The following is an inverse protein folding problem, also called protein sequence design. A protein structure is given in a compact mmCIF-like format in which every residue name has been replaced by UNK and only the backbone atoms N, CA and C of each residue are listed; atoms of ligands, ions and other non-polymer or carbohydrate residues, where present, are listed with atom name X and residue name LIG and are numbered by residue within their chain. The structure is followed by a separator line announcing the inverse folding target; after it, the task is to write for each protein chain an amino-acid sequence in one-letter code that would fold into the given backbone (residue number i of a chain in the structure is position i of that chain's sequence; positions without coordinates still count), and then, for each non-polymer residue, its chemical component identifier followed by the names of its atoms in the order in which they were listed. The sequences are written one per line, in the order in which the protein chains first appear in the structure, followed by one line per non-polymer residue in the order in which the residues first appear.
data_IF_760375957817
#
_entry.id   IF_760375957817
#
_cell.length_a   1.000
_cell.length_b   1.000
_cell.length_c   1.000
_cell.angle_alpha   90.00
_cell.angle_beta   90.00
_cell.angle_gamma   90.00
#
_symmetry.space_group_name_H-M   'P 1'
#
loop_
_entity.id
_entity.type
_entity.pdbx_description
1 polymer ?
#
# COMPACT_ATOMS: atom_id res chain seq x y z
N UNK A 1 -5.79 -6.69 -20.48
CA UNK A 1 -4.82 -5.96 -19.67
C UNK A 1 -4.99 -4.23 -19.26
N UNK A 2 -4.49 -4.16 -17.96
CA UNK A 2 -4.43 -2.71 -18.09
C UNK A 2 -3.19 -2.07 -18.54
N UNK A 3 -3.02 -0.72 -19.79
CA UNK A 3 -2.39 -0.35 -20.00
C UNK A 3 -1.88 0.50 -19.30
N UNK A 4 -2.40 1.52 -18.67
CA UNK A 4 -2.43 2.51 -17.56
C UNK A 4 -3.00 1.89 -16.13
N UNK A 5 -1.83 2.70 -15.09
CA UNK A 5 -2.27 2.75 -13.89
C UNK A 5 -1.88 4.11 -12.94
N UNK A 6 -2.78 4.41 -12.08
CA UNK A 6 -2.16 5.73 -11.08
C UNK A 6 -2.80 4.87 -9.71
N UNK A 7 -1.26 4.83 -8.74
CA UNK A 7 -1.25 4.45 -7.45
C UNK A 7 -1.46 5.69 -6.79
N UNK A 8 -1.98 5.52 -5.50
CA UNK A 8 -2.80 6.50 -4.41
C UNK A 8 -2.61 5.98 -3.17
N UNK A 9 -1.86 7.18 -2.09
CA UNK A 9 -1.55 6.32 -0.93
C UNK A 9 -0.36 7.03 -0.01
N UNK A 10 -0.26 6.13 1.05
CA UNK A 10 0.96 6.48 2.03
C UNK A 10 2.53 6.15 1.59
N UNK A 11 3.38 5.65 2.80
CA UNK A 11 4.00 4.72 2.58
C UNK A 11 4.13 3.67 2.37
N UNK A 12 3.36 2.79 2.10
CA UNK A 12 3.03 1.79 2.01
C UNK A 12 3.08 1.58 0.48
N UNK A 13 2.00 2.52 -0.27
CA UNK A 13 1.97 2.83 -1.47
C UNK A 13 3.35 3.20 -2.24
N UNK A 14 4.00 4.65 -1.37
CA UNK A 14 5.29 4.95 -2.23
C UNK A 14 6.18 4.04 -2.42
N UNK A 15 6.53 3.18 -1.45
CA UNK A 15 7.53 1.93 -1.53
C UNK A 15 8.36 1.84 -0.41
N UNK A 16 8.11 2.95 0.66
CA UNK A 16 8.86 3.22 1.98
C UNK A 16 9.62 1.54 2.51
N UNK A 17 10.93 1.33 2.34
CA UNK A 17 11.52 -0.03 3.12
C UNK A 17 12.11 -0.93 2.12
N UNK A 18 11.84 -0.70 1.13
CA UNK A 18 12.54 -0.85 -0.39
C UNK A 18 13.12 0.00 -1.35
N UNK A 19 14.51 0.45 -0.68
CA UNK A 19 15.27 1.56 -0.73
C UNK A 19 16.30 0.89 -1.83
N UNK A 20 16.15 1.18 -3.18
CA UNK A 20 17.55 1.07 -4.01
C UNK A 20 18.81 1.48 -3.78
N UNK A 21 19.64 1.37 -4.25
CA UNK A 21 21.13 1.75 -4.14
C UNK A 21 21.41 3.21 -5.01
N UNK A 22 20.89 3.18 -5.60
CA UNK A 22 20.73 4.76 -5.77
C UNK A 22 19.87 5.93 -4.75
N UNK A 23 19.17 5.44 -3.75
CA UNK A 23 18.54 5.95 -3.10
C UNK A 23 16.98 6.68 -3.51
N UNK A 24 16.75 5.91 -4.46
CA UNK A 24 15.07 5.47 -5.18
C UNK A 24 14.57 4.49 -4.08
N UNK A 25 13.22 4.79 -4.16
CA UNK A 25 12.08 3.84 -3.14
C UNK A 25 11.70 3.12 -4.38
N UNK A 26 11.71 1.63 -4.46
CA UNK A 26 10.58 0.97 -5.12
C UNK A 26 9.42 0.37 -4.26
N UNK A 27 8.51 0.23 -4.59
CA UNK A 27 7.24 -0.68 -3.78
C UNK A 27 6.32 -1.29 -4.40
N UNK A 28 5.97 -2.49 -4.05
CA UNK A 28 4.50 -2.94 -4.52
C UNK A 28 3.91 -2.73 -6.14
N UNK A 29 3.49 -1.09 -6.20
CA UNK A 29 3.01 -0.71 -7.06
C UNK A 29 4.08 0.13 -7.65
N UNK A 30 5.30 -0.47 -8.23
CA UNK A 30 6.35 -0.18 -9.47
C UNK A 30 6.51 -1.71 -9.80
N UNK A 31 6.25 -2.63 -9.04
CA UNK A 31 5.99 -3.83 -8.69
C UNK A 31 5.07 -4.22 -9.99
N UNK A 32 3.89 -3.92 -9.18
CA UNK A 32 2.98 -4.28 -10.02
C UNK A 32 2.45 -3.72 -11.67
N UNK A 33 3.24 -2.23 -11.78
CA UNK A 33 2.83 -1.53 -13.01
C UNK A 33 3.77 -2.25 -13.93
N UNK A 34 4.85 -2.95 -13.61
CA UNK A 34 6.22 -3.57 -14.28
C UNK A 34 5.49 -4.77 -14.70
N UNK A 35 4.85 -5.96 -13.56
CA UNK A 35 4.34 -6.94 -14.05
C UNK A 35 2.87 -6.76 -14.91
N UNK A 36 2.39 -5.88 -15.32
CA UNK A 36 1.70 -5.85 -15.78
C UNK A 36 2.61 -5.42 -17.61
N UNK A 37 3.05 -4.60 -17.36
CA UNK A 37 3.81 -4.16 -19.09
C UNK A 37 4.26 -6.02 -19.48
N UNK A 38 4.90 -6.55 -18.79
CA UNK A 38 5.74 -7.79 -18.75
C UNK A 38 4.02 -8.69 -19.25
N UNK A 39 3.35 -8.32 -18.44
CA UNK A 39 1.75 -9.55 -19.01
C UNK A 39 1.56 -9.36 -20.68
N UNK A 40 1.90 -7.54 -20.87
CA UNK A 40 0.93 -7.22 -22.06
C UNK A 40 2.02 -7.45 -22.91
N UNK A 41 2.97 -7.48 -22.97
CA UNK A 41 4.29 -7.52 -23.61
C UNK A 41 4.34 -6.11 -24.23
N UNK A 42 4.24 -4.92 -23.72
CA UNK A 42 4.04 -3.67 -24.01
C UNK A 42 4.16 -2.85 -23.13
N UNK A 43 4.73 -1.59 -23.17
CA UNK A 43 4.56 -0.69 -22.13
C UNK A 43 3.06 0.12 -21.42
N UNK A 44 3.21 -0.04 -20.30
CA UNK A 44 2.18 0.38 -19.17
C UNK A 44 2.32 1.89 -18.67
N UNK A 45 1.42 2.68 -18.84
CA UNK A 45 1.64 4.37 -18.57
C UNK A 45 1.39 4.40 -16.97
N UNK A 46 2.48 4.65 -16.01
CA UNK A 46 2.48 4.73 -14.50
C UNK A 46 2.29 5.95 -13.77
N UNK A 47 1.83 6.20 -13.21
CA UNK A 47 2.07 7.40 -12.14
C UNK A 47 2.09 6.89 -10.33
N UNK A 48 2.68 7.17 -9.47
CA UNK A 48 2.42 6.78 -7.85
C UNK A 48 2.28 8.52 -7.12
N UNK A 49 1.42 8.99 -6.86
CA UNK A 49 0.80 10.18 -6.20
C UNK A 49 1.17 9.96 -4.61
N UNK A 50 1.47 8.48 -4.16
CA UNK A 50 1.44 8.73 -3.18
C UNK A 50 2.85 9.26 -2.08
N UNK A 51 2.17 9.84 -0.96
CA UNK A 51 3.37 10.40 -0.02
C UNK A 51 3.18 9.61 1.09
N UNK A 52 4.16 9.00 1.73
CA UNK A 52 4.32 8.78 3.25
C UNK A 52 3.96 9.63 3.86
N UNK A 53 3.35 8.82 5.56
CA UNK A 53 2.65 9.95 5.76
C UNK A 53 1.28 10.54 5.82
N UNK A 54 1.36 10.19 4.55
CA UNK A 54 -0.07 10.88 4.76
C UNK A 54 -1.23 10.12 5.33
N UNK A 55 -2.99 11.17 5.46
CA UNK A 55 -4.01 10.35 6.25
C UNK A 55 -4.75 10.36 4.81
N UNK A 56 -6.28 9.77 5.25
CA UNK A 56 -6.57 9.50 4.37
C UNK A 56 -7.33 10.71 3.57
N UNK A 57 -7.77 12.05 4.74
CA UNK A 57 -7.97 13.24 3.99
C UNK A 57 -7.47 13.68 2.33
N UNK A 58 -6.14 13.88 2.97
CA UNK A 58 -4.96 13.87 1.56
C UNK A 58 -5.39 13.07 0.29
N UNK A 59 -5.29 11.52 0.95
CA UNK A 59 -5.39 10.78 -0.19
C UNK A 59 -6.80 10.72 -0.96
N UNK A 60 -8.17 10.68 -0.78
CA UNK A 60 -8.95 10.58 -0.99
C UNK A 60 -9.40 12.05 -1.75
N UNK A 61 -8.87 13.20 -1.37
CA UNK A 61 -8.97 14.24 -2.31
C UNK A 61 -8.04 15.12 -2.81
N UNK A 62 -6.80 15.44 -2.69
CA UNK A 62 -6.06 15.84 -3.45
C UNK A 62 -5.51 14.61 -4.25
N UNK A 63 -4.59 13.68 -3.94
CA UNK A 63 -4.59 12.10 -4.70
C UNK A 63 -5.17 11.81 -5.63
N UNK A 64 -6.37 11.45 -5.30
CA UNK A 64 -7.57 10.93 -5.93
C UNK A 64 -8.75 11.94 -7.18
N UNK A 65 -8.07 13.43 -6.64
CA UNK A 65 -8.73 13.70 -7.89
C UNK A 65 -7.64 14.40 -9.01
N UNK A 66 -6.46 14.36 -8.76
CA UNK A 66 -5.29 14.06 -9.65
C UNK A 66 -5.48 12.65 -10.15
N UNK A 67 -5.33 11.45 -9.97
CA UNK A 67 -5.65 10.49 -10.48
C UNK A 67 -6.39 9.98 -11.26
N UNK A 68 -8.04 10.84 -11.39
CA UNK A 68 -8.90 10.43 -11.80
C UNK A 68 -8.77 11.42 -13.34
N UNK A 69 -8.05 12.57 -13.01
CA UNK A 69 -7.79 13.58 -13.87
C UNK A 69 -7.07 13.03 -14.69
N UNK A 70 -6.21 12.24 -14.75
CA UNK A 70 -5.44 11.47 -15.74
C UNK A 70 -5.95 10.43 -16.45
N UNK A 71 -7.21 10.07 -16.02
CA UNK A 71 -7.85 9.02 -17.02
C UNK A 71 -7.43 7.49 -16.81
N UNK A 72 -6.69 7.02 -15.99
CA UNK A 72 -6.23 5.98 -16.35
C UNK A 72 -7.55 4.80 -16.12
N UNK A 73 -7.00 3.55 -16.85
CA UNK A 73 -7.86 2.80 -16.72
C UNK A 73 -7.75 1.82 -15.29
N UNK A 74 -6.97 1.71 -14.29
CA UNK A 74 -6.58 1.21 -13.12
C UNK A 74 -6.33 2.84 -11.49
N UNK A 75 -6.89 2.59 -11.10
CA UNK A 75 -6.59 3.06 -9.81
C UNK A 75 -6.67 2.32 -8.94
N UNK A 76 -5.51 2.16 -7.96
CA UNK A 76 -5.01 1.73 -6.48
C UNK A 76 -5.20 2.63 -5.49
N UNK A 77 -6.45 2.97 -4.53
CA UNK A 77 -6.68 3.04 -3.22
C UNK A 77 -5.44 2.70 -2.11
N UNK A 78 -4.98 2.74 -1.54
CA UNK A 78 -4.86 2.31 0.06
C UNK A 78 -4.52 3.78 1.01
N UNK A 79 -5.21 3.52 2.08
CA UNK A 79 -5.10 4.69 2.88
C UNK A 79 -6.24 4.21 4.34
N UNK A 80 -5.99 4.66 5.10
CA UNK A 80 -6.69 4.93 6.61
C UNK A 80 -5.78 4.27 7.83
N UNK A 81 -5.13 3.72 7.05
CA UNK A 81 -3.89 3.26 8.53
C UNK A 81 -3.37 4.04 9.14
N UNK A 82 -2.37 5.03 8.23
CA UNK A 82 -2.50 6.53 9.76
C UNK A 82 -2.92 7.20 10.27
N UNK A 83 -4.30 7.01 10.44
CA UNK A 83 -5.74 7.10 10.93
C UNK A 83 -5.82 6.18 11.92
N UNK A 84 -5.99 5.39 11.84
CA UNK A 84 -6.73 4.33 12.55
C UNK A 84 -5.61 4.05 13.54
N UNK A 85 -4.60 4.38 13.57
CA UNK A 85 -3.51 4.62 14.36
C UNK A 85 -3.71 6.13 15.81
N UNK A 86 -4.95 6.69 15.30
CA UNK A 86 -5.00 7.71 16.59
C UNK A 86 -5.83 7.20 17.07
N UNK A 87 -5.94 7.17 18.28
CA UNK A 87 -7.06 6.95 19.19
C UNK A 87 -8.37 7.72 19.28
N UNK A 88 -8.83 8.63 18.48
CA UNK A 88 -9.71 9.50 18.71
C UNK A 88 -10.61 9.56 17.29
N UNK A 89 -9.69 8.51 16.42
CA UNK A 89 -10.06 8.95 14.57
C UNK A 89 -11.42 7.81 14.84
N UNK A 90 -12.47 7.77 14.20
CA UNK A 90 -13.63 6.53 14.08
C UNK A 90 -13.35 5.66 12.85
N UNK A 91 -13.04 4.25 13.13
CA UNK A 91 -13.06 3.92 12.34
C UNK A 91 -14.19 3.76 10.94
N UNK A 92 -14.98 3.86 11.93
CA UNK A 92 -16.11 3.87 10.65
C UNK A 92 -16.53 4.67 9.72
N UNK A 93 -15.89 5.94 10.33
CA UNK A 93 -15.70 7.22 8.87
C UNK A 93 -14.75 7.10 8.19
N UNK A 94 -13.64 6.64 8.63
CA UNK A 94 -12.85 6.01 7.90
C UNK A 94 -13.03 5.43 6.84
N UNK A 95 -13.70 3.90 7.01
CA UNK A 95 -14.14 2.98 6.38
C UNK A 95 -15.38 3.64 5.18
N UNK A 96 -16.14 4.71 5.89
CA UNK A 96 -16.75 5.25 4.97
C UNK A 96 -16.46 6.02 3.70
N UNK A 97 -15.58 6.88 4.11
CA UNK A 97 -14.58 7.81 3.27
C UNK A 97 -14.13 7.31 2.47
N UNK A 98 -13.63 5.59 3.00
CA UNK A 98 -12.85 5.05 1.73
C UNK A 98 -13.81 4.36 0.00
N UNK A 99 -14.95 4.30 1.09
CA UNK A 99 -16.31 3.42 0.26
C UNK A 99 -16.32 4.81 -1.14
N UNK A 100 -16.76 6.01 -0.10
CA UNK A 100 -17.03 7.16 -1.37
C UNK A 100 -16.02 7.55 -1.85
N UNK A 101 -15.00 7.03 -1.86
CA UNK A 101 -13.38 7.13 -2.86
C UNK A 101 -13.50 6.41 -3.94
N UNK A 102 -13.76 5.06 -3.82
CA UNK A 102 -14.12 3.81 -4.24
C UNK A 102 -15.19 3.81 -5.32
N UNK A 103 -16.20 4.54 -5.46
CA UNK A 103 -17.44 5.12 -5.64
C UNK A 103 -17.19 6.16 -6.75
N UNK A 104 -16.69 7.28 -6.06
CA UNK A 104 -15.76 8.25 -7.08
C UNK A 104 -15.20 7.83 -8.41
N UNK A 105 -13.98 6.71 -7.84
CA UNK A 105 -13.02 6.80 -8.74
C UNK A 105 -14.41 5.93 -10.05
N UNK A 106 -15.01 4.44 -9.77
CA UNK A 106 -15.80 3.91 -10.50
C UNK A 106 -16.65 4.33 -10.85
N UNK A 107 -17.76 5.63 -10.66
CA UNK A 107 -18.56 6.43 -11.47
C UNK A 107 -17.67 7.33 -12.51
N UNK A 108 -16.34 7.10 -12.37
CA UNK A 108 -15.78 7.66 -13.58
C UNK A 108 -15.37 6.66 -14.38
N UNK A 109 -15.73 5.87 -14.23
CA UNK A 109 -15.39 4.39 -15.52
C UNK A 109 -14.01 3.63 -14.90
N UNK A 110 -13.44 3.97 -14.33
CA UNK A 110 -11.99 3.38 -13.94
C UNK A 110 -12.11 2.48 -12.56
N UNK A 111 -11.59 0.87 -13.37
CA UNK A 111 -11.35 0.21 -12.28
C UNK A 111 -11.07 0.40 -10.76
N UNK A 112 -11.10 0.21 -9.85
CA UNK A 112 -10.42 0.86 -8.75
C UNK A 112 -9.39 -0.69 -8.32
N UNK A 113 -8.30 -0.72 -7.75
CA UNK A 113 -7.51 -1.80 -7.09
C UNK A 113 -8.11 -1.24 -5.42
N UNK A 114 -8.47 -1.50 -4.64
CA UNK A 114 -8.76 -1.52 -3.39
C UNK A 114 -7.70 -2.01 -2.73
N UNK A 115 -6.73 -1.83 -1.42
CA UNK A 115 -5.45 -1.94 -1.13
C UNK A 115 -6.12 -1.88 0.44
N UNK A 116 -5.94 -2.85 1.64
CA UNK A 116 -5.69 -3.10 2.78
C UNK A 116 -3.98 -2.69 2.81
N UNK A 117 -3.52 -2.15 3.87
CA UNK A 117 -1.79 -2.06 4.27
C UNK A 117 -1.69 -3.59 4.76
N UNK A 118 -0.42 -4.46 5.04
CA UNK A 118 0.05 -5.05 5.57
C UNK A 118 -0.18 -4.79 7.08
N UNK A 119 -0.20 -5.95 8.14
CA UNK A 119 -0.57 -5.84 9.37
C UNK A 119 0.55 -5.63 10.58
N UNK A 120 1.24 -4.32 11.07
CA UNK A 120 2.45 -4.18 11.57
C UNK A 120 2.25 -4.42 13.14
N UNK A 121 0.92 -5.03 13.50
CA UNK A 121 0.17 -5.35 14.82
C UNK A 121 1.60 -5.90 15.90
N UNK A 122 2.31 -6.62 15.32
CA UNK A 122 2.74 -7.77 15.89
C UNK A 122 4.09 -7.31 16.11
N UNK A 123 4.90 -6.19 15.81
CA UNK A 123 5.87 -5.40 15.49
C UNK A 123 5.66 -4.08 16.29
N UNK A 124 4.97 -3.57 16.48
CA UNK A 124 4.55 -2.23 17.35
C UNK A 124 4.18 -2.16 18.51
N UNK A 125 4.82 -1.42 19.32
CA UNK A 125 4.09 -0.88 20.78
C UNK A 125 2.59 -0.67 20.69
N UNK A 126 1.84 -1.25 21.54
CA UNK A 126 0.39 -1.48 21.85
C UNK A 126 -0.18 -2.27 20.56
N UNK A 127 0.02 -3.00 19.78
CA UNK A 127 -0.01 -3.91 18.81
C UNK A 127 -1.42 -4.18 18.82
N UNK A 128 -1.93 -4.44 20.02
CA UNK A 128 -3.66 -5.18 20.21
C UNK A 128 -4.49 -3.78 19.62
N UNK A 129 -4.28 -3.11 19.80
CA UNK A 129 -5.15 -1.67 19.67
C UNK A 129 -5.32 -1.50 18.40
N UNK A 130 -3.41 -1.52 17.39
CA UNK A 130 -3.47 -1.50 16.02
C UNK A 130 -4.10 -2.41 15.57
N UNK A 131 -4.29 -4.02 15.86
CA UNK A 131 -4.63 -5.16 15.28
C UNK A 131 -6.42 -4.93 15.71
N UNK A 132 -7.15 -4.98 16.79
CA UNK A 132 -8.26 -4.80 16.51
C UNK A 132 -9.32 -3.32 15.98
N UNK A 133 -8.56 -2.10 15.55
CA UNK A 133 -8.90 -1.18 14.87
C UNK A 133 -8.53 -1.67 13.39
N UNK A 134 -7.50 -2.37 13.25
CA UNK A 134 -7.40 -2.46 11.35
C UNK A 134 -8.61 -3.69 11.12
N UNK A 135 -8.30 -4.61 12.15
CA UNK A 135 -9.66 -6.25 12.13
C UNK A 135 -11.17 -5.13 11.59
N UNK A 136 -11.48 -4.25 12.52
CA UNK A 136 -12.99 -3.64 12.41
C UNK A 136 -12.50 -2.80 11.31
N UNK A 137 -11.66 -2.01 10.73
CA UNK A 137 -11.55 -1.37 9.13
C UNK A 137 -11.63 -2.56 7.92
N UNK A 138 -11.16 -3.20 8.34
CA UNK A 138 -11.30 -4.55 7.26
C UNK A 138 -12.36 -5.20 7.12
N UNK A 139 -13.09 -5.19 8.48
CA UNK A 139 -14.18 -6.05 8.46
C UNK A 139 -15.05 -4.65 7.61
N UNK A 140 -15.24 -3.73 8.03
CA UNK A 140 -16.19 -2.81 7.10
C UNK A 140 -15.70 -2.60 5.78
N UNK A 141 -14.71 -2.71 5.17
CA UNK A 141 -14.14 -2.59 3.70
C UNK A 141 -14.74 -3.41 2.99
N UNK A 142 -14.48 -5.24 3.79
CA UNK A 142 -15.02 -6.25 2.97
C UNK A 142 -16.37 -6.42 2.83
N UNK A 143 -17.39 -5.62 3.91
CA UNK A 143 -18.52 -5.43 3.84
C UNK A 143 -19.29 -4.94 2.55
N UNK A 144 -18.37 -3.81 2.73
CA UNK A 144 -18.38 -2.22 1.25
C UNK A 144 -18.05 -2.97 0.54
N UNK A 145 -17.12 -3.90 -0.08
CA UNK A 145 -16.81 -4.89 -1.14
C UNK A 145 -17.74 -5.61 -1.66
N UNK A 146 -18.23 -6.36 -0.93
CA UNK A 146 -19.37 -7.46 -0.84
C UNK A 146 -20.33 -6.99 -1.44
N UNK A 147 -20.86 -6.05 -0.77
CA UNK A 147 -22.84 -4.89 -1.43
C UNK A 147 -22.53 -4.40 -2.30
N UNK A 148 -21.41 -4.11 -3.11
CA UNK A 148 -20.97 -3.11 -4.33
C UNK A 148 -20.52 -4.25 -5.33
N UNK A 149 -20.07 -5.20 -5.16
CA UNK A 149 -20.08 -5.99 -5.80
C UNK A 149 -20.93 -7.05 -6.86
N UNK A 150 -22.19 -6.74 -6.18
CA UNK A 150 -23.49 -6.67 -7.18
C UNK A 150 -23.89 -6.31 -7.46
N UNK A 151 -24.09 -4.86 -7.74
CA UNK A 151 -23.60 -3.66 -8.60
C UNK A 151 -22.44 -3.41 -9.94
N UNK A 152 -21.12 -3.45 -9.24
CA UNK A 152 -20.48 -3.21 -10.39
C UNK A 152 -18.99 -3.81 -10.34
N UNK A 153 -18.45 -4.44 -10.83
CA UNK A 153 -17.64 -5.40 -11.50
C UNK A 153 -16.37 -4.94 -11.64
N UNK A 154 -16.08 -3.52 -11.49
CA UNK A 154 -14.84 -2.67 -11.31
C UNK A 154 -14.37 -2.58 -10.21
N UNK A 155 -14.35 -3.01 -9.02
CA UNK A 155 -13.54 -3.07 -7.96
C UNK A 155 -13.16 -4.40 -7.69
N UNK A 156 -11.79 -4.27 -7.70
CA UNK A 156 -11.22 -5.60 -6.90
C UNK A 156 -10.42 -5.21 -5.00
N UNK A 157 -10.35 -5.79 -4.60
CA UNK A 157 -10.14 -6.06 -3.02
C UNK A 157 -9.19 -6.62 -2.75
N UNK A 158 -7.70 -6.40 -2.44
CA UNK A 158 -6.61 -6.95 -1.83
C UNK A 158 -6.19 -7.07 -0.65
N UNK A 159 -6.54 -8.03 0.38
CA UNK A 159 -6.60 -8.00 1.95
C UNK A 159 -5.29 -8.24 2.54
N UNK A 160 -4.49 -7.31 2.19
CA UNK A 160 -2.85 -7.53 2.63
C UNK A 160 -2.80 -7.80 3.91
N UNK A 161 -3.77 -6.79 5.00
CA UNK A 161 -4.00 -7.09 6.85
C UNK A 161 -4.12 -8.39 7.02
N UNK A 162 -4.81 -9.15 6.09
CA UNK A 162 -5.38 -10.57 6.64
C UNK A 162 -4.26 -11.69 6.03
N UNK A 163 -3.05 -11.07 5.39
CA UNK A 163 -2.40 -12.42 4.78
C UNK A 163 -1.33 -12.65 5.84
N UNK A 164 -1.28 -14.02 6.33
CA UNK A 164 -0.52 -14.63 7.52
C UNK A 164 0.68 -14.49 6.96
N UNK A 165 1.41 -14.32 5.76
CA UNK A 165 2.80 -14.57 5.26
C UNK A 165 3.57 -13.47 5.89
N UNK A 166 2.65 -11.82 5.38
CA UNK A 166 2.85 -10.81 5.85
C UNK A 166 3.01 -10.18 7.52
N UNK A 167 2.84 -11.32 8.02
CA UNK A 167 3.36 -11.50 9.59
C UNK A 167 4.32 -11.49 9.93
N UNK A 168 5.49 -12.62 9.65
CA UNK A 168 6.76 -12.86 9.44
C UNK A 168 7.87 -11.62 9.26
N UNK A 169 8.57 -11.37 10.57
CA UNK A 169 9.59 -9.99 10.52
C UNK A 169 10.67 -10.45 8.98
N UNK A 170 10.77 -11.35 8.54
CA UNK A 170 11.63 -11.16 7.51
C UNK A 170 10.98 -10.33 6.01
N UNK A 171 9.53 -9.89 6.33
CA UNK A 171 9.02 -9.18 5.24
C UNK A 171 8.95 -7.36 5.36
N UNK A 172 9.68 -7.46 6.76
CA UNK A 172 9.37 -5.91 6.96
C UNK A 172 11.06 -5.36 7.26
N UNK A 173 11.08 -4.17 6.98
CA UNK A 173 12.40 -3.43 7.07
C UNK A 173 12.78 -2.86 8.52
N UNK A 174 13.90 -2.76 8.84
CA UNK A 174 14.35 -2.33 10.24
C UNK A 174 13.40 -1.33 11.08
N UNK A 175 12.73 -0.98 10.92
CA UNK A 175 11.98 -0.22 11.37
C UNK A 175 10.57 -0.68 11.86
N UNK A 176 10.27 -2.11 11.57
CA UNK A 176 8.94 -3.21 11.58
C UNK A 176 7.79 -2.08 11.70
N UNK A 177 7.94 -1.24 10.51
CA UNK A 177 6.50 -0.44 9.91
C UNK A 177 6.63 -0.67 9.01
N UNK A 178 7.48 -0.63 8.60
CA UNK A 178 7.16 -0.57 6.30
C UNK A 178 7.80 -2.18 6.03
N UNK A 179 7.18 -2.60 4.89
CA UNK A 179 7.99 -3.49 4.41
C UNK A 179 9.01 -3.50 3.81
N UNK A 180 9.21 -4.76 3.75
CA UNK A 180 10.80 -4.32 2.85
C UNK A 180 10.95 -5.22 1.55
N UNK A 181 12.07 -5.35 0.23
CA UNK A 181 11.74 -5.74 -0.90
C UNK A 181 10.90 -6.78 -1.08
N UNK A 182 10.98 -8.41 0.23
CA UNK A 182 10.51 -8.93 0.00
C UNK A 182 8.82 -8.74 0.29
N UNK A 183 8.60 -8.46 1.31
CA UNK A 183 7.09 -8.05 1.80
C UNK A 183 6.61 -7.17 0.64
N UNK A 184 7.16 -5.95 -0.18
CA UNK A 184 6.41 -5.71 -1.05
C UNK A 184 6.26 -6.62 -2.08
N UNK A 185 7.73 -7.27 -2.63
CA UNK A 185 6.95 -7.99 -3.64
C UNK A 185 5.75 -9.14 -3.18
N UNK A 186 5.96 -9.90 -2.24
CA UNK A 186 4.21 -10.26 -1.88
C UNK A 186 3.13 -9.82 -1.66
N UNK A 187 3.37 -8.67 -1.44
CA UNK A 187 1.66 -7.81 -1.84
C UNK A 187 1.79 -7.79 -3.74
N UNK A 188 2.76 -7.41 -4.18
CA UNK A 188 2.80 -7.06 -5.56
C UNK A 188 2.07 -8.44 -6.58
N UNK A 189 2.91 -9.64 -5.99
CA UNK A 189 2.50 -11.09 -6.22
C UNK A 189 0.69 -11.11 -5.65
N UNK A 190 -0.27 -10.86 -4.47
CA UNK A 190 -0.99 -10.71 -4.29
C UNK A 190 -2.16 -9.81 -5.27
N UNK A 191 -1.68 -9.00 -5.39
CA UNK A 191 -2.42 -7.44 -6.56
C UNK A 191 -2.74 -8.61 -7.74
N UNK A 192 -1.31 -8.50 -8.60
CA UNK A 192 -1.32 -9.44 -10.22
C UNK A 192 -2.26 -10.44 -9.75
N UNK A 193 -2.20 -11.94 -8.43
CA UNK A 193 -3.05 -12.85 -8.77
C UNK A 193 -4.87 -12.48 -8.79
N UNK A 194 -5.39 -11.02 -7.95
CA UNK A 194 -6.56 -10.73 -8.01
C UNK A 194 -6.51 -9.63 -9.13
N UNK A 195 -5.39 -9.16 -10.28
CA UNK A 195 -6.38 -9.15 -11.31
C UNK A 195 -5.79 -10.22 -12.48
N UNK A 196 -5.90 -10.75 -12.09
CA UNK A 196 -5.63 -12.33 -12.96
C UNK A 196 -4.82 -12.57 -13.61
N UNK A 197 -3.43 -11.41 -13.24
CA UNK A 197 -2.28 -11.25 -14.29
C UNK A 197 -0.89 -12.43 -13.62
N UNK A 198 -0.29 -12.63 -15.16
CA UNK A 198 0.92 -14.01 -14.20
C UNK A 198 1.67 -12.93 -13.20
N UNK A 199 2.12 -13.69 -12.49
CA UNK A 199 3.24 -13.25 -11.27
C UNK A 199 4.35 -13.69 -11.71
N UNK A 200 5.23 -12.74 -11.75
CA UNK A 200 6.72 -13.02 -12.46
C UNK A 200 7.64 -14.16 -11.24
N UNK A 201 8.15 -15.31 -11.76
CA UNK A 201 8.80 -16.40 -10.44
C UNK A 201 9.62 -15.37 -10.25
N UNK A 202 10.68 -14.72 -10.12
CA UNK A 202 11.28 -14.28 -9.50
C UNK A 202 10.85 -13.40 -7.92
N UNK A 203 9.49 -13.15 -8.23
CA UNK A 203 8.40 -12.43 -6.69
C UNK A 203 7.87 -12.88 -5.93
N UNK A 204 8.34 -14.77 -6.75
CA UNK A 204 7.70 -15.54 -5.70
C UNK A 204 8.36 -15.96 -4.64
N UNK A 205 8.79 -14.93 -3.71
CA UNK A 205 9.99 -14.46 -2.53
C UNK A 205 10.05 -15.73 -1.41
N UNK A 206 8.37 -16.16 -1.43
CA UNK A 206 8.14 -16.58 0.03
C UNK A 206 9.56 -17.92 0.57
N UNK A 207 10.24 -18.90 -0.73
CA UNK A 207 11.48 -19.66 -0.55
C UNK A 207 12.30 -18.75 -0.07
N UNK A 208 12.75 -17.87 -0.59
CA UNK A 208 13.98 -17.02 -0.48
C UNK A 208 14.16 -16.00 0.64
N UNK A 209 12.90 -15.70 1.33
CA UNK A 209 12.54 -14.95 2.46
C UNK A 209 12.23 -16.24 3.71
N UNK A 210 11.91 -16.89 3.10
CA UNK A 210 12.59 -18.24 4.33
C UNK A 210 14.19 -18.75 4.85
N UNK A 211 14.98 -18.25 4.18
CA UNK A 211 16.17 -18.52 4.15
C UNK A 211 16.76 -17.68 4.75
N UNK A 212 15.85 -16.60 5.07
CA UNK A 212 16.57 -14.87 5.61
C UNK A 212 16.52 -15.63 7.37
N UNK A 213 17.53 -14.71 8.20
CA UNK A 213 17.64 -14.87 9.62
C UNK A 213 16.05 -14.32 9.91
N UNK A 214 15.30 -14.66 11.10
CA UNK A 214 14.84 -13.97 11.45
C UNK A 214 15.29 -12.96 12.44
N UNK A 215 14.74 -11.26 12.13
CA UNK A 215 15.32 -10.39 13.19
C UNK A 215 14.80 -10.62 14.54
N UNK A 216 15.84 -10.23 15.56
CA UNK A 216 15.24 -10.23 17.09
C UNK A 216 13.84 -10.21 17.39
N UNK A 217 12.91 -10.79 17.80
CA UNK A 217 11.80 -10.53 17.67
C UNK A 217 11.88 -9.54 18.80
N UNK A 218 12.50 -9.17 19.86
CA UNK A 218 12.47 -8.23 20.67
C UNK A 218 13.02 -7.28 20.61
N UNK A 219 12.21 -6.04 20.34
CA UNK A 219 13.18 -4.72 20.32
C UNK A 219 13.98 -4.17 21.13
N UNK A 220 15.52 -3.80 20.64
CA UNK A 220 16.46 -3.28 21.27
C UNK A 220 16.37 -1.90 21.91
N UNK A 221 16.86 -1.34 22.83
CA UNK A 221 16.83 -0.03 23.21
C UNK A 221 17.26 1.17 22.11
N UNK A 222 18.39 0.80 21.25
CA UNK A 222 18.44 1.27 19.94
C UNK A 222 17.03 1.28 19.15
N UNK A 223 16.59 0.27 18.69
CA UNK A 223 15.45 0.72 17.87
C UNK A 223 14.14 1.44 18.40
N UNK A 224 14.25 1.76 19.87
CA UNK A 224 13.47 2.80 20.09
C UNK A 224 13.92 4.24 20.38
N UNK A 225 15.18 4.18 20.28
CA UNK A 225 15.45 5.17 20.07
C UNK A 225 15.75 6.29 18.51
N UNK A 226 15.89 5.11 18.21
CA UNK A 226 15.95 5.26 16.12
C UNK A 226 14.79 5.39 15.46
N UNK A 227 13.85 4.66 15.77
CA UNK A 227 12.72 4.46 15.22
C UNK A 227 11.19 4.58 15.84
N UNK A 228 11.22 4.26 16.81
CA UNK A 228 9.80 4.89 18.05
C UNK A 228 9.87 6.04 18.24
N UNK A 229 11.02 6.79 19.10
CA UNK A 229 10.94 7.76 19.47
C UNK A 229 10.76 9.00 18.55
N UNK A 230 10.97 9.35 17.12
CA UNK A 230 11.63 9.58 16.53
C UNK A 230 9.71 9.58 15.92
N UNK A 231 9.50 9.01 15.82
CA UNK A 231 7.78 8.44 15.23
C UNK A 231 7.09 9.36 16.46
N UNK A 232 6.98 9.29 17.42
CA UNK A 232 5.88 9.59 18.70
C UNK A 232 6.46 11.13 18.81
N UNK A 233 7.46 11.35 18.70
CA UNK A 233 7.95 12.94 18.24
C UNK A 233 7.21 13.70 17.13
N UNK A 234 7.41 13.08 16.45
CA UNK A 234 6.39 13.81 14.82
C UNK A 234 5.23 13.31 15.19
N UNK A 235 4.60 12.65 15.86
CA UNK A 235 3.06 12.77 16.08
C UNK A 235 2.43 13.51 16.87
N UNK A 236 2.82 14.27 17.95
CA UNK A 236 3.28 15.01 19.15
C UNK A 236 3.11 16.28 18.37
N UNK A 237 4.23 16.74 17.63
CA UNK A 237 4.16 18.43 16.97
C UNK A 237 3.24 18.01 15.83
N UNK A 238 2.66 17.59 15.55
CA UNK A 238 1.43 17.05 14.36
C UNK A 238 2.29 16.83 13.13
N UNK A 239 4.07 16.82 12.71
CA UNK A 239 4.49 16.86 11.81
C UNK A 239 3.94 15.47 11.14
N UNK A 240 4.44 15.27 9.70
CA UNK A 240 4.92 14.18 8.98
C UNK A 240 5.68 13.92 8.32
N UNK A 241 6.54 13.05 8.40
CA UNK A 241 7.67 12.14 7.36
C UNK A 241 7.34 12.32 5.83
N UNK A 242 5.95 13.32 5.63
CA UNK A 242 5.69 13.27 4.16
C UNK A 242 5.61 15.16 4.04
N UNK A 243 5.96 15.76 5.18
CA UNK A 243 5.91 17.47 5.00
C UNK A 243 7.00 17.90 3.54
N UNK A 244 6.91 18.59 2.67
CA UNK A 244 8.02 19.04 1.31
C UNK A 244 7.97 18.18 0.81
N UNK A 245 7.44 16.70 1.02
CA UNK A 245 7.74 15.60 -0.57
C UNK A 245 6.57 16.03 -1.27
N UNK A 246 7.06 15.57 -2.45
CA UNK A 246 6.35 15.06 -4.18
C UNK A 246 6.63 14.10 -3.80
N UNK A 247 5.08 13.60 -4.58
CA UNK A 247 5.10 12.03 -5.34
C UNK A 247 6.13 12.05 -6.45
N UNK A 248 6.84 10.88 -6.49
CA UNK A 248 7.90 9.92 -6.81
C UNK A 248 7.66 10.19 -8.59
N UNK A 249 5.84 9.54 -8.92
CA UNK A 249 5.55 9.62 -10.12
C UNK A 249 4.52 11.01 -10.23
N UNK A 250 4.72 12.10 -10.37
CA UNK A 250 3.43 12.60 -10.29
C UNK A 250 2.88 12.77 -11.40
N UNK A 251 3.20 12.33 -12.59
CA UNK A 251 2.41 12.45 -13.88
C UNK A 251 3.29 10.61 -14.58
N UNK A 252 1.92 10.23 -15.74
CA UNK A 252 1.91 9.06 -16.09
C UNK A 252 3.52 9.02 -16.91
N UNK A 253 4.16 7.78 -16.80
CA UNK A 253 5.81 7.63 -17.34
C UNK A 253 5.74 6.76 -17.85
N UNK A 254 5.99 6.07 -19.23
CA UNK A 254 6.08 4.60 -19.59
C UNK A 254 7.14 3.90 -18.87
N UNK A 255 6.25 2.58 -18.29
CA UNK A 255 7.34 0.71 -17.77
C UNK A 255 7.17 0.27 -18.84
N UNK A 256 8.77 0.09 -19.14
CA UNK A 256 8.33 -0.88 -20.20
C UNK A 256 8.44 -2.17 -19.61
N UNK A 257 8.40 -3.22 -20.54
CA UNK A 257 8.23 -4.88 -19.68
C UNK A 257 9.49 -4.65 -19.74
N UNK A 258 10.17 -5.67 -18.91
CA UNK A 258 11.20 -5.88 -18.70
C UNK A 258 11.69 -7.52 -19.55
N UNK A 259 12.31 -7.11 -20.72
CA UNK A 259 12.64 -8.43 -21.54
C UNK A 259 13.82 -8.77 -21.15
N UNK A 260 14.17 -10.15 -20.09
CA UNK A 260 14.82 -10.15 -19.13
C UNK A 260 16.60 -10.69 -20.11
#
# INVERSE_FOLDING_TARGET
MFTSFVAIGDSFTEGVGDELPDGRVRGWADLVAAGLAEAAGEPVLYANLAIRGRKLDSIVGEQLDAAIGMHPQLISINGGGNDIMRPRVSVDDVAARTADAVQKAAAAGIHVLLLSGANPSDNLPGGRTVQRRGDLLAERVRAFVHDSATDDARVTFVDNFADPVLRDLRYWSLDRLHLNAFGHARVASNVLTALRAPVPPEWRVDEVASQQPIGRRRPSLGYYREYVLPWIGRRLTGRSSGDGRTAKFPTLTSVAPDLG
#
